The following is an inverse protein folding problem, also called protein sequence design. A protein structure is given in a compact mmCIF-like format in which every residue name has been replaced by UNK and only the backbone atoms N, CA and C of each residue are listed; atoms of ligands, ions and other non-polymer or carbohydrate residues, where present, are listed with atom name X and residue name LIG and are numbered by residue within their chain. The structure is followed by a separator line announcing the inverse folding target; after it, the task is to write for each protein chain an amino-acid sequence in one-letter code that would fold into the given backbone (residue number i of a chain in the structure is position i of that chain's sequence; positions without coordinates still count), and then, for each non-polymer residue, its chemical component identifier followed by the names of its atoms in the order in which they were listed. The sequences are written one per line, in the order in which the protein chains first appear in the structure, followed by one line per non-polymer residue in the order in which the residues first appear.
data_IF_513715096625
#
_entry.id   IF_513715096625
#
_cell.length_a   1.000
_cell.length_b   1.000
_cell.length_c   1.000
_cell.angle_alpha   90.00
_cell.angle_beta   90.00
_cell.angle_gamma   90.00
#
_symmetry.space_group_name_H-M   'P 1'
#
loop_
_entity.id
_entity.type
_entity.pdbx_description
1 polymer ?
#
# COMPACT_ATOMS: atom_id res chain seq x y z
N UNK A 1 -11.73 -47.77 13.47
CA UNK A 1 -10.24 -47.34 13.26
C UNK A 1 -10.43 -47.25 11.94
N UNK A 2 -9.98 -45.90 12.02
CA UNK A 2 -9.72 -45.13 10.66
C UNK A 2 -11.10 -44.21 9.73
N UNK A 3 -11.16 -43.60 9.25
CA UNK A 3 -10.21 -42.40 8.96
C UNK A 3 -11.46 -41.40 8.24
N UNK A 4 -11.48 -39.58 8.82
CA UNK A 4 -11.71 -38.79 8.05
C UNK A 4 -12.13 -38.54 6.84
N UNK A 5 -12.91 -38.07 5.83
CA UNK A 5 -12.75 -37.20 4.90
C UNK A 5 -14.63 -37.75 4.31
N UNK A 6 -15.16 -36.18 3.85
CA UNK A 6 -15.64 -35.95 2.92
C UNK A 6 -16.54 -34.19 3.24
N UNK A 7 -15.62 -33.44 2.07
CA UNK A 7 -15.48 -31.81 2.21
C UNK A 7 -16.61 -31.19 2.35
N UNK A 8 -16.72 -30.00 3.32
CA UNK A 8 -17.61 -29.24 3.01
C UNK A 8 -17.98 -28.75 1.75
N UNK A 9 -19.44 -28.48 1.69
CA UNK A 9 -20.10 -28.08 0.31
C UNK A 9 -20.01 -26.73 0.82
N UNK A 10 -19.05 -25.97 -0.44
CA UNK A 10 -18.50 -24.26 0.06
C UNK A 10 -19.69 -23.36 -0.91
N UNK A 11 -20.41 -22.88 -0.19
CA UNK A 11 -21.47 -21.95 -0.33
C UNK A 11 -20.56 -21.06 -1.82
N UNK A 12 -21.05 -21.49 -3.15
CA UNK A 12 -21.13 -20.43 -3.90
C UNK A 12 -21.81 -19.08 -3.49
N UNK A 13 -20.82 -18.05 -3.04
CA UNK A 13 -21.71 -16.59 -2.91
C UNK A 13 -20.72 -15.77 -4.35
N UNK A 14 -21.74 -15.27 -5.49
CA UNK A 14 -21.57 -14.50 -6.27
C UNK A 14 -21.10 -13.30 -5.89
N UNK A 15 -20.17 -12.35 -5.61
CA UNK A 15 -19.82 -10.94 -5.58
C UNK A 15 -18.95 -10.32 -6.66
N UNK A 16 -19.60 -9.82 -7.55
CA UNK A 16 -19.16 -9.23 -8.58
C UNK A 16 -19.17 -7.82 -7.80
N UNK A 17 -18.02 -7.15 -7.14
CA UNK A 17 -17.28 -5.97 -7.13
C UNK A 17 -16.61 -5.20 -8.22
N UNK A 18 -17.66 -4.15 -8.95
CA UNK A 18 -17.35 -3.36 -10.00
C UNK A 18 -16.27 -2.49 -10.17
N UNK A 19 -15.18 -2.69 -10.43
CA UNK A 19 -14.29 -1.27 -10.85
C UNK A 19 -14.73 -0.32 -11.43
N UNK A 20 -15.10 0.58 -10.91
CA UNK A 20 -15.12 2.18 -10.96
C UNK A 20 -14.47 2.73 -11.29
N UNK A 21 -13.57 2.62 -12.05
CA UNK A 21 -12.73 4.24 -11.88
C UNK A 21 -13.29 5.52 -12.02
N UNK A 22 -12.73 6.02 -10.79
CA UNK A 22 -13.29 7.47 -10.55
C UNK A 22 -12.37 8.33 -10.47
N UNK A 23 -11.90 8.99 -11.19
CA UNK A 23 -10.92 10.19 -11.45
C UNK A 23 -10.80 11.10 -10.37
N UNK A 24 -10.05 11.70 -9.88
CA UNK A 24 -10.11 13.08 -8.53
C UNK A 24 -10.60 14.01 -9.09
N UNK A 25 -11.74 14.30 -9.25
CA UNK A 25 -12.37 15.88 -10.00
C UNK A 25 -14.15 15.94 -9.05
N UNK A 26 -13.52 16.53 -7.96
CA UNK A 26 -14.45 17.25 -7.05
C UNK A 26 -14.29 17.00 -5.90
N UNK A 27 -13.73 17.95 -5.31
CA UNK A 27 -13.60 18.38 -3.83
C UNK A 27 -13.89 19.78 -3.98
N UNK A 28 -15.12 20.30 -2.77
CA UNK A 28 -16.30 21.47 -3.27
C UNK A 28 -15.83 22.89 -2.77
N UNK A 29 -15.89 23.55 -3.60
CA UNK A 29 -15.82 24.66 -2.91
C UNK A 29 -16.32 24.75 -1.99
N UNK A 30 -16.08 24.76 -1.18
CA UNK A 30 -17.32 25.79 0.64
C UNK A 30 -17.33 27.12 0.21
N UNK A 31 -18.18 27.79 -0.34
CA UNK A 31 -18.99 29.08 0.23
C UNK A 31 -18.73 29.40 1.84
N UNK A 32 -17.99 30.38 1.61
CA UNK A 32 -18.43 31.18 3.09
C UNK A 32 -18.89 32.45 3.31
N UNK A 33 -19.99 31.82 4.13
CA UNK A 33 -20.95 32.96 4.33
C UNK A 33 -20.41 33.75 5.80
N UNK A 34 -20.92 34.64 5.32
CA UNK A 34 -20.22 35.83 6.54
C UNK A 34 -21.33 35.77 7.70
N UNK A 35 -20.72 35.00 8.61
CA UNK A 35 -21.70 35.46 10.16
C UNK A 35 -21.43 36.79 10.93
N UNK A 36 -22.35 37.43 11.12
CA UNK A 36 -22.54 38.94 11.44
C UNK A 36 -22.49 38.79 13.09
N UNK A 37 -21.17 39.09 13.27
CA UNK A 37 -21.53 40.14 14.44
C UNK A 37 -21.39 39.94 16.03
N UNK A 38 -20.54 39.61 16.78
CA UNK A 38 -20.75 39.63 18.26
C UNK A 38 -19.81 40.81 18.53
N UNK A 39 -20.13 42.03 19.12
CA UNK A 39 -19.16 43.09 19.77
C UNK A 39 -18.52 42.73 20.78
N UNK A 40 -17.57 43.47 20.58
CA UNK A 40 -16.79 43.97 21.96
C UNK A 40 -16.08 45.09 22.04
N UNK A 41 -16.41 46.14 22.62
CA UNK A 41 -15.97 47.68 23.06
C UNK A 41 -14.93 47.70 23.69
N UNK A 42 -13.92 48.29 22.87
CA UNK A 42 -12.98 48.88 23.82
C UNK A 42 -11.86 49.98 22.99
N UNK A 43 -12.60 51.14 23.20
CA UNK A 43 -11.28 52.44 23.07
C UNK A 43 -10.45 52.74 23.82
N UNK A 44 -9.13 52.59 24.02
CA UNK A 44 -7.76 53.48 24.36
C UNK A 44 -7.41 53.90 23.40
N UNK A 45 -6.40 55.07 23.52
CA UNK A 45 -5.55 55.67 22.87
C UNK A 45 -3.95 55.22 22.86
N UNK A 46 -3.20 55.81 22.35
CA UNK A 46 -1.97 56.32 22.14
C UNK A 46 -0.69 55.85 22.91
N UNK A 47 0.32 55.25 22.26
CA UNK A 47 1.79 54.67 22.49
C UNK A 47 2.69 54.91 23.40
N UNK A 48 3.31 53.92 23.48
CA UNK A 48 4.59 53.83 23.98
C UNK A 48 5.25 52.31 23.70
N UNK A 49 6.33 52.78 23.28
CA UNK A 49 7.30 51.62 22.66
C UNK A 49 8.00 50.77 24.15
N UNK A 50 8.05 49.31 23.85
CA UNK A 50 8.93 48.62 25.33
C UNK A 50 8.35 46.93 24.70
N UNK A 51 9.66 46.89 23.76
CA UNK A 51 10.20 45.02 23.39
C UNK A 51 9.13 44.55 22.73
N UNK A 52 9.69 43.86 21.57
CA UNK A 52 8.99 43.27 20.80
C UNK A 52 9.60 42.00 21.00
N UNK A 53 8.68 41.22 22.21
CA UNK A 53 8.81 40.00 22.29
C UNK A 53 7.86 39.35 22.00
N UNK A 54 8.14 39.05 20.43
CA UNK A 54 7.24 38.43 19.20
C UNK A 54 6.51 36.89 20.00
N UNK A 55 5.44 37.16 19.90
CA UNK A 55 4.20 36.38 20.27
C UNK A 55 4.47 34.85 19.75
N UNK A 56 4.40 33.53 20.48
CA UNK A 56 4.53 32.50 20.07
C UNK A 56 3.76 32.48 18.80
N UNK A 57 4.33 32.23 17.63
CA UNK A 57 3.38 32.50 16.14
C UNK A 57 2.30 31.12 16.35
N UNK A 58 1.21 31.38 16.40
CA UNK A 58 0.09 29.93 16.26
C UNK A 58 0.75 29.03 15.76
N UNK A 59 0.32 28.02 15.76
CA UNK A 59 0.76 27.20 14.67
C UNK A 59 0.24 27.42 13.11
N UNK A 60 -0.99 27.23 13.13
CA UNK A 60 -2.14 27.94 11.92
C UNK A 60 -1.34 29.10 11.51
N UNK A 61 -0.67 30.33 11.66
CA UNK A 61 0.33 31.69 11.48
C UNK A 61 1.04 30.78 10.95
N UNK A 62 2.01 29.92 11.36
CA UNK A 62 3.41 29.37 10.98
C UNK A 62 3.18 28.45 9.37
N UNK A 63 1.91 27.53 9.60
CA UNK A 63 1.21 27.05 8.72
C UNK A 63 1.06 27.85 6.97
N UNK A 64 0.15 28.80 7.78
CA UNK A 64 0.21 29.81 6.80
C UNK A 64 1.23 30.33 5.77
N UNK A 65 1.94 30.54 6.82
CA UNK A 65 3.54 31.24 6.14
C UNK A 65 4.14 30.43 5.01
N UNK A 66 4.22 28.62 5.65
CA UNK A 66 4.63 27.59 4.62
C UNK A 66 3.69 27.77 3.40
N UNK A 67 2.68 28.02 3.55
CA UNK A 67 1.26 27.78 2.66
C UNK A 67 1.55 28.98 1.58
N UNK A 68 2.21 30.01 1.91
CA UNK A 68 2.53 31.63 1.33
C UNK A 68 4.08 31.06 0.71
N UNK A 69 4.28 30.01 0.25
CA UNK A 69 5.84 30.13 -0.29
C UNK A 69 5.24 29.39 -1.91
N UNK A 70 5.03 30.28 -3.02
CA UNK A 70 4.82 29.58 -4.18
C UNK A 70 5.62 28.89 -4.85
N UNK A 71 6.72 28.46 -4.00
CA UNK A 71 7.91 27.86 -4.32
C UNK A 71 8.98 26.79 -4.01
N UNK A 72 7.51 25.95 -3.13
CA UNK A 72 8.16 24.76 -2.82
C UNK A 72 7.40 23.35 -3.41
N UNK A 73 6.41 23.02 -3.26
CA UNK A 73 6.05 21.86 -3.61
C UNK A 73 6.23 21.86 -5.46
N UNK A 74 5.96 23.04 -6.34
CA UNK A 74 5.69 22.37 -7.98
C UNK A 74 7.30 22.11 -8.00
N UNK A 75 8.19 23.32 -7.34
CA UNK A 75 9.64 23.42 -7.75
C UNK A 75 10.22 21.77 -6.93
N UNK A 76 9.82 21.31 -5.95
CA UNK A 76 10.10 20.13 -5.44
C UNK A 76 9.85 19.06 -6.51
N UNK A 77 8.55 19.22 -6.94
CA UNK A 77 8.28 17.69 -7.68
C UNK A 77 8.68 18.07 -9.61
N UNK A 78 9.32 19.27 -9.61
CA UNK A 78 10.30 19.35 -10.61
C UNK A 78 11.12 19.39 -10.51
N UNK A 79 12.19 19.36 -9.46
CA UNK A 79 13.29 18.77 -9.07
C UNK A 79 13.28 16.92 -8.73
N UNK A 80 12.73 16.55 -8.04
CA UNK A 80 12.36 14.87 -7.96
C UNK A 80 11.98 14.88 -9.19
N UNK A 81 11.04 14.91 -10.05
CA UNK A 81 10.77 14.60 -11.46
C UNK A 81 12.30 14.80 -12.44
N UNK A 82 13.24 15.65 -11.96
CA UNK A 82 14.61 15.44 -12.87
C UNK A 82 15.76 14.58 -12.17
N UNK A 83 15.59 14.96 -11.11
CA UNK A 83 16.56 14.14 -10.18
C UNK A 83 15.48 12.58 -9.64
N UNK A 84 15.13 11.85 -9.66
CA UNK A 84 14.41 10.70 -9.84
C UNK A 84 15.48 9.95 -10.45
N UNK A 85 16.39 9.11 -9.59
CA UNK A 85 17.53 8.46 -9.80
C UNK A 85 16.69 7.43 -10.83
N UNK A 86 17.18 7.56 -11.83
CA UNK A 86 17.16 6.64 -12.86
C UNK A 86 16.87 5.04 -12.10
N UNK A 87 16.04 4.44 -11.97
CA UNK A 87 16.26 3.01 -11.47
C UNK A 87 16.98 2.21 -12.17
N UNK A 88 18.38 2.22 -12.09
CA UNK A 88 19.27 2.04 -13.12
C UNK A 88 18.83 0.36 -13.21
N UNK A 89 18.86 0.09 -14.04
CA UNK A 89 18.04 -1.59 -14.99
C UNK A 89 19.38 -2.24 -13.74
N UNK A 90 18.66 -2.48 -12.67
CA UNK A 90 19.63 -3.46 -11.56
C UNK A 90 19.98 -4.72 -12.19
N UNK A 91 21.16 -4.73 -12.42
CA UNK A 91 22.28 -5.82 -12.82
C UNK A 91 22.04 -6.61 -13.18
N UNK A 92 21.01 -7.57 -13.67
CA UNK A 92 20.10 -8.68 -13.38
C UNK A 92 20.64 -9.29 -12.05
N UNK A 93 19.94 -9.28 -10.98
CA UNK A 93 20.40 -9.46 -9.68
C UNK A 93 20.55 -10.86 -10.04
N UNK A 94 21.79 -11.62 -9.77
CA UNK A 94 22.37 -12.81 -10.22
C UNK A 94 21.05 -13.77 -9.99
N UNK A 95 20.06 -13.97 -10.70
CA UNK A 95 19.47 -15.03 -11.02
C UNK A 95 19.44 -16.45 -10.89
N UNK A 96 20.48 -16.89 -10.09
CA UNK A 96 21.40 -17.47 -9.01
C UNK A 96 21.46 -17.33 -8.02
N UNK A 97 19.82 -17.59 -7.57
CA UNK A 97 19.32 -17.74 -6.05
C UNK A 97 18.03 -17.54 -5.99
N UNK A 98 16.98 -17.33 -6.92
CA UNK A 98 15.71 -17.04 -7.23
C UNK A 98 14.79 -18.09 -7.73
N UNK A 99 14.30 -19.14 -7.21
CA UNK A 99 13.52 -19.49 -7.93
C UNK A 99 12.32 -19.12 -9.16
N UNK A 100 13.05 -19.22 -9.88
CA UNK A 100 12.00 -18.49 -11.18
C UNK A 100 11.28 -19.91 -11.23
N UNK A 101 9.96 -19.68 -12.54
CA UNK A 101 9.29 -20.17 -12.99
C UNK A 101 10.37 -21.70 -13.72
N UNK A 102 11.03 -21.30 -14.41
CA UNK A 102 12.04 -22.13 -15.38
C UNK A 102 12.66 -22.96 -14.46
N UNK A 103 13.16 -22.59 -13.06
CA UNK A 103 14.12 -23.37 -12.78
C UNK A 103 13.18 -23.76 -11.79
N UNK A 104 12.26 -23.54 -10.92
CA UNK A 104 11.46 -24.33 -10.20
C UNK A 104 11.05 -25.90 -11.47
N UNK A 105 10.10 -25.53 -12.40
CA UNK A 105 9.79 -26.67 -13.76
C UNK A 105 11.36 -27.61 -13.78
N UNK A 106 12.30 -26.78 -14.17
CA UNK A 106 13.41 -27.71 -14.26
C UNK A 106 13.68 -28.64 -12.97
N UNK A 107 13.75 -28.08 -11.81
CA UNK A 107 13.85 -28.88 -10.49
C UNK A 107 13.33 -30.28 -10.66
N UNK A 108 11.50 -29.77 -10.90
CA UNK A 108 10.61 -30.58 -10.49
C UNK A 108 10.78 -31.76 -11.57
N UNK A 109 11.39 -31.39 -13.02
CA UNK A 109 11.66 -32.44 -13.99
C UNK A 109 12.81 -32.82 -14.24
N UNK A 110 13.42 -32.64 -13.06
CA UNK A 110 15.24 -32.98 -13.55
C UNK A 110 15.31 -34.22 -14.00
N UNK A 111 14.47 -35.64 -13.19
CA UNK A 111 14.76 -36.82 -13.01
C UNK A 111 13.80 -37.53 -14.54
N UNK A 112 12.94 -36.62 -15.30
CA UNK A 112 11.91 -37.08 -16.13
C UNK A 112 12.15 -38.50 -16.95
N UNK A 113 13.55 -38.36 -17.85
CA UNK A 113 14.11 -38.84 -18.37
C UNK A 113 14.56 -40.54 -17.94
N UNK A 114 14.41 -40.49 -16.27
CA UNK A 114 14.89 -41.55 -15.41
C UNK A 114 13.23 -42.71 -15.33
N UNK A 115 12.56 -41.82 -15.62
CA UNK A 115 10.97 -42.65 -15.23
C UNK A 115 10.34 -43.26 -16.58
N UNK A 116 10.92 -43.24 -18.17
CA UNK A 116 10.88 -44.03 -19.09
C UNK A 116 11.53 -45.46 -18.79
N UNK A 117 11.18 -46.24 -18.42
CA UNK A 117 12.52 -47.62 -18.32
C UNK A 117 11.96 -48.51 -19.99
N UNK A 118 13.10 -49.20 -20.52
CA UNK A 118 13.66 -49.65 -21.43
C UNK A 118 12.27 -50.94 -21.18
N UNK A 119 11.64 -51.25 -22.44
CA UNK A 119 10.49 -52.68 -22.32
C UNK A 119 9.13 -51.85 -22.19
N UNK A 120 8.59 -50.76 -21.68
CA UNK A 120 7.31 -50.21 -21.37
C UNK A 120 6.27 -49.97 -22.81
N UNK A 121 5.50 -50.66 -22.62
CA UNK A 121 4.73 -50.30 -23.62
C UNK A 121 3.93 -48.81 -24.12
N UNK A 122 3.63 -48.70 -25.21
CA UNK A 122 3.43 -47.28 -25.41
C UNK A 122 2.00 -46.71 -24.95
N UNK A 123 1.45 -47.13 -24.02
CA UNK A 123 0.12 -46.95 -23.45
C UNK A 123 1.10 -46.32 -22.13
N UNK A 124 2.08 -47.02 -21.21
CA UNK A 124 2.60 -46.87 -20.25
C UNK A 124 3.40 -45.50 -20.01
N UNK A 125 4.37 -45.38 -21.91
CA UNK A 125 4.76 -44.42 -22.16
C UNK A 125 3.72 -43.05 -22.12
N UNK A 126 2.91 -43.17 -22.54
CA UNK A 126 1.64 -41.87 -22.57
C UNK A 126 1.21 -41.67 -21.16
N UNK A 127 1.26 -42.81 -20.59
CA UNK A 127 0.52 -42.21 -19.01
C UNK A 127 1.59 -41.68 -18.16
N UNK A 128 3.27 -42.19 -18.37
CA UNK A 128 4.13 -41.69 -17.85
C UNK A 128 4.48 -39.90 -18.62
N UNK A 129 4.20 -40.10 -19.79
CA UNK A 129 4.17 -38.44 -20.02
C UNK A 129 2.97 -37.27 -19.60
N UNK A 130 1.53 -38.05 -19.61
CA UNK A 130 0.69 -37.32 -18.90
C UNK A 130 1.08 -37.09 -17.17
N UNK A 131 1.56 -37.77 -16.55
CA UNK A 131 2.22 -37.31 -14.90
C UNK A 131 3.02 -36.36 -15.39
N UNK A 132 4.56 -36.08 -16.18
CA UNK A 132 4.77 -35.47 -16.35
C UNK A 132 4.00 -33.97 -16.68
N UNK A 133 2.98 -34.00 -17.51
CA UNK A 133 2.30 -32.62 -18.01
C UNK A 133 1.65 -32.69 -17.14
N UNK A 134 0.66 -33.13 -16.05
CA UNK A 134 0.16 -33.17 -15.04
C UNK A 134 1.35 -31.89 -13.85
N UNK A 135 2.46 -32.76 -13.40
CA UNK A 135 3.68 -31.79 -12.41
C UNK A 135 3.83 -31.26 -13.12
N UNK A 136 3.89 -30.55 -14.16
CA UNK A 136 4.47 -29.17 -14.57
C UNK A 136 3.76 -27.96 -14.65
N UNK A 137 2.08 -28.35 -14.71
CA UNK A 137 1.01 -27.74 -13.91
C UNK A 137 0.93 -27.22 -13.01
N UNK A 138 1.27 -28.52 -11.93
CA UNK A 138 1.14 -28.33 -10.49
C UNK A 138 2.09 -27.45 -10.25
N UNK A 139 3.33 -27.54 -10.86
CA UNK A 139 4.37 -26.53 -10.35
C UNK A 139 4.37 -24.66 -10.70
N UNK A 140 3.91 -24.92 -12.22
CA UNK A 140 3.35 -23.66 -12.64
C UNK A 140 1.99 -22.49 -11.83
N UNK A 141 1.14 -23.86 -11.08
CA UNK A 141 0.25 -23.04 -10.40
C UNK A 141 0.71 -22.58 -8.86
N UNK A 142 1.53 -23.80 -8.67
CA UNK A 142 2.54 -23.29 -6.50
C UNK A 142 3.42 -22.07 -6.84
N UNK A 143 3.69 -22.12 -8.30
CA UNK A 143 4.71 -20.78 -8.36
C UNK A 143 4.36 -19.23 -8.51
N UNK A 144 2.94 -19.33 -9.13
CA UNK A 144 2.60 -18.30 -9.13
C UNK A 144 1.60 -17.91 -7.88
N UNK A 145 1.09 -18.86 -6.80
CA UNK A 145 0.72 -18.70 -5.77
C UNK A 145 1.58 -18.02 -4.26
N UNK A 146 2.80 -18.46 -5.19
CA UNK A 146 3.91 -18.55 -3.83
C UNK A 146 4.44 -16.76 -4.31
N UNK A 147 3.99 -16.27 -5.58
CA UNK A 147 4.58 -15.13 -5.93
C UNK A 147 3.57 -14.04 -5.55
N UNK A 148 1.90 -14.58 -5.65
CA UNK A 148 0.90 -14.20 -4.98
C UNK A 148 1.06 -14.01 -3.74
N UNK A 149 1.22 -15.11 -2.30
CA UNK A 149 1.56 -14.67 -1.34
C UNK A 149 2.88 -14.02 -0.64
N UNK A 150 3.67 -14.03 -1.69
CA UNK A 150 5.06 -12.60 -1.48
C UNK A 150 4.72 -11.27 -1.31
N UNK A 151 3.61 -10.85 -2.51
CA UNK A 151 3.15 -9.68 -2.56
C UNK A 151 1.78 -9.36 -1.90
N UNK A 152 1.40 -10.17 -1.27
CA UNK A 152 0.19 -9.79 -0.57
C UNK A 152 1.22 -9.53 0.94
N UNK A 153 2.57 -10.48 1.28
CA UNK A 153 2.76 -10.13 2.43
C UNK A 153 3.85 -8.63 2.24
N UNK A 154 4.19 -8.21 1.11
CA UNK A 154 5.18 -7.10 1.32
C UNK A 154 3.75 -5.96 1.25
N UNK A 155 3.12 -5.87 0.06
CA UNK A 155 1.80 -4.76 0.21
C UNK A 155 0.96 -4.81 1.49
N UNK A 156 0.73 -5.71 2.49
CA UNK A 156 -0.13 -5.70 3.78
C UNK A 156 0.84 -4.96 4.73
N UNK A 157 2.35 -4.90 4.79
CA UNK A 157 3.67 -4.30 5.64
C UNK A 157 3.61 -3.03 4.46
N UNK A 158 3.72 -2.57 3.70
CA UNK A 158 3.21 -1.20 3.00
C UNK A 158 1.57 -0.59 3.47
N UNK A 159 0.79 -1.39 3.64
CA UNK A 159 -0.48 -0.76 4.04
C UNK A 159 -0.03 -0.17 5.82
N UNK A 160 0.36 -1.47 6.46
CA UNK A 160 0.53 -1.16 7.90
C UNK A 160 1.35 -0.21 8.42
N UNK A 161 2.70 0.31 7.62
CA UNK A 161 3.74 1.28 7.50
C UNK A 161 3.08 2.83 7.03
N UNK A 162 2.15 2.86 6.10
CA UNK A 162 1.14 3.98 5.97
C UNK A 162 0.08 3.99 7.09
N UNK A 163 -0.28 3.35 7.66
CA UNK A 163 -1.13 3.39 8.52
C UNK A 163 -0.45 4.41 10.27
N UNK A 164 0.38 3.57 10.34
CA UNK A 164 1.46 3.76 11.37
C UNK A 164 1.60 5.01 11.49
N UNK A 165 2.41 6.03 10.27
CA UNK A 165 2.51 6.55 9.56
C UNK A 165 1.16 8.11 9.89
N UNK A 166 0.07 7.98 9.35
CA UNK A 166 -1.04 8.36 9.57
C UNK A 166 -1.58 8.74 11.26
N UNK A 167 -1.47 7.79 11.72
CA UNK A 167 -1.74 7.55 12.78
C UNK A 167 -0.96 8.38 13.94
N UNK A 168 0.30 8.24 13.97
CA UNK A 168 1.53 8.95 14.45
C UNK A 168 1.03 10.60 14.57
N UNK A 169 0.87 10.85 13.04
CA UNK A 169 0.63 12.53 12.80
C UNK A 169 -0.76 12.99 13.31
N UNK A 170 -1.77 11.70 13.53
CA UNK A 170 -2.73 11.78 13.87
C UNK A 170 -2.85 12.52 14.95
N UNK A 171 -1.90 11.88 16.24
CA UNK A 171 -1.76 11.97 17.09
C UNK A 171 -0.72 13.32 17.80
N UNK A 172 -0.12 13.74 16.92
CA UNK A 172 0.81 14.48 17.00
C UNK A 172 -0.14 16.01 16.78
N UNK A 173 -0.79 15.99 16.09
CA UNK A 173 -1.74 17.38 14.86
C UNK A 173 -2.98 17.57 16.31
N UNK A 174 -3.07 16.12 17.08
CA UNK A 174 -4.44 16.32 18.10
C UNK A 174 -3.53 16.87 19.46
N UNK A 175 -2.48 16.62 19.80
CA UNK A 175 -1.55 16.93 20.47
C UNK A 175 -1.08 18.34 20.57
N UNK A 176 -1.03 19.16 19.45
CA UNK A 176 -0.74 20.45 19.68
C UNK A 176 -2.16 21.01 18.92
N UNK A 177 -3.08 20.57 19.53
CA UNK A 177 -4.35 21.44 19.49
C UNK A 177 -4.88 21.74 17.86
N UNK A 178 -4.02 21.35 17.12
CA UNK A 178 -4.54 21.27 15.39
C UNK A 178 -5.87 20.94 14.89
N UNK A 179 -5.98 19.08 15.01
CA UNK A 179 -6.92 18.29 14.71
C UNK A 179 -7.67 18.08 16.13
N UNK A 180 -9.02 17.87 15.88
CA UNK A 180 -10.04 17.56 16.66
C UNK A 180 -9.78 16.21 17.01
N UNK A 181 -10.12 15.39 18.11
CA UNK A 181 -9.81 14.06 18.67
C UNK A 181 -11.01 12.84 17.83
N UNK A 182 -12.24 13.47 17.59
CA UNK A 182 -13.01 13.23 16.23
C UNK A 182 -12.05 12.31 14.81
N UNK A 183 -11.49 13.51 14.53
CA UNK A 183 -9.99 13.36 13.21
C UNK A 183 -9.00 12.22 13.53
N UNK A 184 -8.74 12.68 14.63
CA UNK A 184 -7.65 11.62 15.33
C UNK A 184 -8.33 9.94 15.13
N UNK A 185 -9.28 10.20 15.23
CA UNK A 185 -9.87 8.54 15.70
C UNK A 185 -10.11 7.96 14.73
N UNK A 186 -10.24 9.23 13.51
CA UNK A 186 -10.82 8.15 12.25
C UNK A 186 -9.52 7.92 11.68
N UNK A 187 -8.29 8.86 11.38
CA UNK A 187 -7.11 8.18 11.36
C UNK A 187 -6.01 7.10 11.80
N UNK A 188 -6.85 6.67 13.29
CA UNK A 188 -6.41 5.53 13.83
C UNK A 188 -7.25 4.40 13.27
N UNK A 189 -8.37 4.47 12.62
CA UNK A 189 -9.01 3.32 11.83
C UNK A 189 -8.46 2.29 11.33
N UNK A 190 -7.81 2.86 9.92
CA UNK A 190 -7.00 2.41 9.18
C UNK A 190 -5.48 1.33 9.69
N UNK A 191 -4.88 1.81 10.63
CA UNK A 191 -4.11 1.20 11.65
C UNK A 191 -4.99 -0.02 12.12
N UNK A 192 -6.08 0.05 12.56
CA UNK A 192 -6.77 -0.78 13.30
C UNK A 192 -7.03 -2.09 12.54
N UNK A 193 -7.62 -1.67 11.25
CA UNK A 193 -8.12 -3.05 10.33
C UNK A 193 -6.60 -3.52 9.35
N UNK A 194 -5.72 -2.70 9.23
CA UNK A 194 -4.20 -2.81 8.84
C UNK A 194 -3.43 -4.41 9.48
N UNK A 195 -4.21 -4.25 11.33
CA UNK A 195 -3.52 -5.19 12.24
C UNK A 195 -4.16 -6.93 12.17
N UNK A 196 -5.43 -6.67 12.08
CA UNK A 196 -6.23 -7.77 12.28
C UNK A 196 -6.15 -8.93 11.04
#
# INVERSE_FOLDING_TARGET
MKLFLKRMQGASTLLAALLTVMGPKAMAQTHSEPALGHGQTATSAAPSSGREGKAPLSWQDANQAVGQFPRGHADLLRWEKNNTPQTQDVPATSEAGQLTLARAIRLALQDEAKWLKPGMSALEQAQVRQQAAALRWQVQKLWVDAVVSRQSVALSRDILAVAEAGAELGQRMAQVGNWSRARQIQEELPLWEART
#
